data_IF_920450775710
#
_entry.id   IF_920450775710
#
_cell.length_a   1.000
_cell.length_b   1.000
_cell.length_c   1.000
_cell.angle_alpha   90.00
_cell.angle_beta   90.00
_cell.angle_gamma   90.00
#
_symmetry.space_group_name_H-M   'P 1'
#
loop_
_entity.id
_entity.type
_entity.pdbx_description
1 polymer ?
#
# COMPACT_ATOMS: atom_id res chain seq x y z
N UNK A 1 -19.69 -14.00 19.61
CA UNK A 1 -19.49 -12.39 20.03
C UNK A 1 -17.94 -12.77 20.00
N UNK A 2 -17.53 -13.81 20.67
CA UNK A 2 -15.92 -13.96 20.47
C UNK A 2 -15.02 -14.81 19.42
N UNK A 3 -16.10 -16.00 18.86
CA UNK A 3 -16.33 -16.33 17.79
C UNK A 3 -16.24 -16.10 16.85
N UNK A 4 -17.28 -15.25 16.09
CA UNK A 4 -17.68 -14.03 15.55
C UNK A 4 -16.23 -13.06 15.48
N UNK A 5 -15.53 -12.52 16.34
CA UNK A 5 -14.72 -12.15 16.52
C UNK A 5 -13.36 -12.34 15.60
N UNK A 6 -13.16 -13.52 15.92
CA UNK A 6 -12.36 -14.84 15.92
C UNK A 6 -12.35 -14.23 13.69
N UNK A 7 -13.58 -15.45 13.15
CA UNK A 7 -13.31 -15.51 12.33
C UNK A 7 -13.55 -14.15 11.53
N UNK A 8 -13.75 -13.00 11.86
CA UNK A 8 -13.53 -11.54 11.41
C UNK A 8 -11.86 -11.44 10.84
N UNK A 9 -11.01 -11.89 12.22
CA UNK A 9 -9.70 -11.33 11.91
C UNK A 9 -9.02 -12.60 10.92
N UNK A 10 -9.60 -13.58 11.39
CA UNK A 10 -9.18 -14.47 10.51
C UNK A 10 -9.42 -14.34 8.79
N UNK A 11 -10.70 -13.70 8.66
CA UNK A 11 -11.41 -13.58 7.09
C UNK A 11 -9.77 -12.33 6.83
N UNK A 12 -9.59 -11.20 7.96
CA UNK A 12 -8.80 -10.15 8.06
C UNK A 12 -7.45 -10.55 7.24
N UNK A 13 -7.00 -11.94 8.05
CA UNK A 13 -5.61 -12.17 7.98
C UNK A 13 -5.76 -12.92 6.51
N UNK A 14 -6.50 -13.38 5.99
CA UNK A 14 -6.32 -14.23 4.79
C UNK A 14 -6.42 -13.53 3.50
N UNK A 15 -6.96 -12.36 3.72
CA UNK A 15 -7.53 -10.77 2.48
C UNK A 15 -6.13 -10.13 2.44
N UNK A 16 -5.45 -9.83 3.43
CA UNK A 16 -4.18 -9.22 3.90
C UNK A 16 -3.04 -9.95 3.06
N UNK A 17 -2.74 -11.30 3.23
CA UNK A 17 -1.72 -12.25 2.77
C UNK A 17 -2.32 -12.70 1.00
N UNK A 18 -3.19 -12.62 0.90
CA UNK A 18 -3.81 -12.62 -0.89
C UNK A 18 -3.77 -10.83 -1.28
N UNK A 19 -3.72 -10.09 -0.70
CA UNK A 19 -3.08 -8.91 -0.83
C UNK A 19 -1.59 -8.29 -0.89
N UNK A 20 -1.03 -9.59 -0.53
CA UNK A 20 0.61 -9.96 -0.61
C UNK A 20 0.75 -10.51 -1.65
N UNK A 21 0.31 -11.62 -1.83
CA UNK A 21 1.00 -12.46 -2.77
C UNK A 21 0.58 -11.65 -4.47
N UNK A 22 -0.52 -10.84 -4.45
CA UNK A 22 -1.23 -9.75 -6.18
C UNK A 22 -0.33 -8.71 -5.64
N UNK A 23 0.40 -8.26 -4.54
CA UNK A 23 1.42 -6.85 -4.93
C UNK A 23 2.85 -7.60 -5.43
N UNK A 24 3.21 -8.98 -4.89
CA UNK A 24 3.98 -9.41 -5.22
C UNK A 24 4.43 -10.19 -6.98
N UNK A 25 3.12 -10.33 -7.26
CA UNK A 25 2.80 -11.01 -8.65
C UNK A 25 2.67 -10.29 -9.68
N UNK A 26 2.44 -9.18 -9.50
CA UNK A 26 2.46 -7.55 -10.10
C UNK A 26 0.94 -7.84 -10.57
N UNK A 27 -0.37 -8.26 -10.04
CA UNK A 27 -1.74 -8.74 -10.47
C UNK A 27 -2.35 -7.53 -11.44
N UNK A 28 -3.30 -7.45 -11.93
CA UNK A 28 -3.63 -6.46 -13.15
C UNK A 28 -4.28 -5.63 -11.32
N UNK A 29 -4.12 -4.18 -11.72
CA UNK A 29 -5.11 -3.24 -10.63
C UNK A 29 -6.44 -3.88 -10.06
N UNK A 30 -7.33 -4.17 -11.08
CA UNK A 30 -8.77 -4.61 -11.03
C UNK A 30 -8.99 -5.58 -9.74
N UNK A 31 -7.94 -6.32 -10.20
CA UNK A 31 -7.89 -7.23 -8.82
C UNK A 31 -7.49 -7.28 -7.61
N UNK A 32 -6.60 -5.82 -7.46
CA UNK A 32 -5.69 -5.34 -6.62
C UNK A 32 -7.12 -4.63 -5.94
N UNK A 33 -7.86 -4.00 -6.47
CA UNK A 33 -9.01 -2.97 -5.73
C UNK A 33 -10.11 -3.41 -5.87
N UNK A 34 -10.63 -5.20 -6.17
CA UNK A 34 -11.08 -5.98 -5.70
C UNK A 34 -11.10 -6.05 -4.03
N UNK A 35 -9.77 -6.66 -4.34
CA UNK A 35 -9.25 -7.02 -2.67
C UNK A 35 -8.94 -5.86 -1.73
N UNK A 36 -8.91 -4.48 -2.27
CA UNK A 36 -8.63 -3.91 -0.98
C UNK A 36 -9.97 -3.39 -1.05
N UNK A 37 -11.20 -3.45 -1.38
CA UNK A 37 -12.58 -3.20 -1.24
C UNK A 37 -13.62 -4.36 -0.28
N UNK A 38 -12.51 -4.91 -0.31
CA UNK A 38 -13.24 -6.28 0.45
C UNK A 38 -12.60 -6.16 2.33
N UNK A 39 -11.09 -5.82 1.66
CA UNK A 39 -10.57 -5.88 2.91
C UNK A 39 -11.20 -4.31 4.03
N UNK A 40 -11.47 -3.42 3.27
CA UNK A 40 -12.12 -2.32 4.02
C UNK A 40 -13.70 -2.51 4.41
N UNK A 41 -14.60 -3.72 3.68
CA UNK A 41 -15.47 -3.61 4.26
C UNK A 41 -15.06 -4.83 5.38
N UNK A 42 -14.24 -5.80 5.67
CA UNK A 42 -13.64 -6.62 6.61
C UNK A 42 -13.56 -5.69 8.04
N UNK A 43 -13.12 -4.81 7.61
CA UNK A 43 -11.95 -3.84 8.83
C UNK A 43 -12.99 -3.39 9.76
N UNK A 44 -14.35 -2.65 8.52
CA UNK A 44 -15.55 -1.89 8.94
C UNK A 44 -16.16 -2.85 10.10
N UNK A 45 -16.29 -4.17 9.63
CA UNK A 45 -17.01 -5.30 9.85
C UNK A 45 -16.26 -5.49 11.23
N UNK A 46 -14.99 -5.64 11.48
CA UNK A 46 -13.82 -5.98 12.48
C UNK A 46 -14.43 -4.92 14.08
N UNK A 47 -14.54 -3.75 13.48
CA UNK A 47 -14.27 -2.35 14.56
C UNK A 47 -15.89 -2.56 14.99
N UNK A 48 -16.83 -2.55 14.19
CA UNK A 48 -18.26 -2.39 14.54
C UNK A 48 -18.43 -3.38 15.46
N UNK A 49 -17.73 -4.87 15.32
CA UNK A 49 -17.72 -6.33 16.56
C UNK A 49 -17.48 -5.66 17.61
N UNK A 50 -16.13 -5.23 17.44
CA UNK A 50 -15.04 -4.85 18.77
C UNK A 50 -15.78 -4.06 19.69
N UNK A 51 -16.45 -2.75 18.79
CA UNK A 51 -17.55 -1.42 19.31
C UNK A 51 -18.70 -1.98 20.23
N UNK A 52 -19.26 -3.35 19.63
CA UNK A 52 -20.87 -4.25 20.00
C UNK A 52 -20.03 -4.80 21.54
N UNK A 53 -18.77 -5.80 21.16
CA UNK A 53 -18.54 -6.09 22.25
C UNK A 53 -18.09 -5.42 23.38
N UNK A 54 -17.38 -4.28 23.51
CA UNK A 54 -17.07 -3.35 24.11
C UNK A 54 -18.62 -2.47 24.72
N UNK A 55 -19.28 -2.52 24.00
CA UNK A 55 -20.62 -1.37 24.62
C UNK A 55 -21.30 -3.05 25.45
N UNK A 56 -21.75 -4.40 25.27
CA UNK A 56 -21.91 -5.14 25.46
C UNK A 56 -21.17 -5.33 26.78
N UNK A 57 -20.30 -6.34 26.93
CA UNK A 57 -19.75 -6.51 27.84
C UNK A 57 -18.26 -6.02 28.04
N UNK A 58 -17.87 -4.70 28.63
CA UNK A 58 -16.90 -3.91 28.71
C UNK A 58 -15.62 -5.17 29.46
N UNK A 59 -15.89 -5.81 30.03
CA UNK A 59 -14.64 -6.64 30.85
C UNK A 59 -14.92 -8.07 29.88
N UNK A 60 -15.19 -8.56 28.72
CA UNK A 60 -15.09 -9.09 27.31
C UNK A 60 -13.53 -9.91 26.87
N UNK A 61 -12.65 -8.84 27.62
CA UNK A 61 -11.10 -9.62 27.11
C UNK A 61 -11.09 -10.36 28.05
N UNK A 62 -11.11 -10.38 29.33
CA UNK A 62 -10.99 -10.87 30.53
C UNK A 62 -12.12 -11.97 30.53
N UNK A 63 -12.74 -12.61 29.89
CA UNK A 63 -13.62 -13.39 29.76
C UNK A 63 -13.53 -14.11 28.65
N UNK A 64 -12.55 -14.05 27.73
CA UNK A 64 -11.88 -14.81 26.56
C UNK A 64 -11.56 -15.97 27.35
N UNK A 65 -11.72 -17.23 26.82
CA UNK A 65 -11.04 -18.61 26.86
C UNK A 65 -9.66 -18.41 26.66
N UNK A 66 -8.86 -19.00 27.13
CA UNK A 66 -7.38 -18.73 26.74
C UNK A 66 -7.13 -19.68 25.71
N UNK A 67 -7.70 -20.35 25.21
CA UNK A 67 -7.90 -21.19 23.73
C UNK A 67 -7.82 -20.01 22.78
N UNK A 68 -9.01 -19.48 22.87
CA UNK A 68 -9.70 -18.73 22.29
C UNK A 68 -8.34 -16.93 21.67
N UNK A 69 -7.88 -16.97 23.28
CA UNK A 69 -6.48 -15.70 22.72
C UNK A 69 -5.23 -16.18 22.23
N UNK A 70 -5.24 -17.53 22.22
CA UNK A 70 -4.04 -17.77 21.46
C UNK A 70 -4.49 -17.79 20.06
N UNK A 71 -5.68 -18.28 19.56
CA UNK A 71 -6.14 -17.92 18.28
C UNK A 71 -5.98 -16.33 17.75
N UNK A 72 -7.30 -15.83 18.74
CA UNK A 72 -7.02 -14.25 18.40
C UNK A 72 -5.54 -13.66 18.21
N UNK A 73 -4.74 -13.47 18.57
CA UNK A 73 -3.26 -13.03 18.72
C UNK A 73 -2.27 -13.89 17.37
N UNK A 74 -2.88 -15.05 17.17
CA UNK A 74 -2.03 -15.93 15.92
C UNK A 74 -2.84 -14.96 14.69
N UNK A 75 -4.20 -14.85 14.52
CA UNK A 75 -4.70 -13.96 13.25
C UNK A 75 -4.26 -12.61 13.54
N UNK A 76 -4.13 -12.01 14.64
CA UNK A 76 -3.16 -10.45 14.58
C UNK A 76 -2.05 -10.55 14.58
N UNK A 77 -0.99 -11.63 14.43
CA UNK A 77 0.25 -11.58 14.23
C UNK A 77 0.49 -11.91 13.02
N UNK A 78 -0.71 -12.83 11.98
CA UNK A 78 0.07 -12.75 10.69
C UNK A 78 -0.87 -11.71 9.61
N UNK A 79 -1.63 -10.85 10.16
CA UNK A 79 -2.50 -9.80 10.04
C UNK A 79 -1.40 -8.37 9.74
N UNK A 80 -0.37 -8.50 10.82
CA UNK A 80 0.99 -7.62 11.16
C UNK A 80 2.05 -8.06 10.36
N UNK A 81 2.11 -8.74 10.37
CA UNK A 81 2.96 -9.64 9.12
C UNK A 81 2.90 -8.58 7.39
N UNK A 82 1.36 -9.84 7.55
CA UNK A 82 1.26 -9.42 5.96
C UNK A 82 1.09 -7.78 5.51
N UNK A 83 0.31 -6.88 6.39
CA UNK A 83 0.46 -5.36 5.98
C UNK A 83 1.66 -5.03 5.80
N UNK A 84 2.98 -5.33 7.00
CA UNK A 84 4.29 -5.38 6.48
C UNK A 84 4.80 -5.54 5.47
N UNK A 85 4.44 -6.94 4.86
CA UNK A 85 5.25 -7.29 3.38
C UNK A 85 4.43 -5.95 2.50
N UNK A 86 3.16 -5.55 2.47
CA UNK A 86 2.43 -4.97 1.74
C UNK A 86 2.80 -3.64 2.19
N UNK A 87 3.18 -3.19 2.88
CA UNK A 87 4.22 -1.60 2.74
C UNK A 87 5.34 -1.61 2.05
N UNK A 88 6.21 -3.11 2.32
CA UNK A 88 7.49 -3.35 1.94
C UNK A 88 7.39 -3.40 0.24
N UNK A 89 6.01 -4.04 -0.53
CA UNK A 89 6.17 -4.15 -1.79
C UNK A 89 5.58 -2.76 -2.45
N UNK A 90 4.95 -2.02 -1.93
CA UNK A 90 4.23 -0.83 -2.47
C UNK A 90 5.47 0.15 -2.52
N UNK A 91 6.17 0.23 -1.47
CA UNK A 91 7.62 0.75 -1.32
C UNK A 91 8.20 0.83 -2.10
N UNK A 92 8.93 -0.92 -2.68
CA UNK A 92 9.74 -1.30 -3.62
C UNK A 92 9.26 -0.56 -5.04
N UNK A 93 7.51 -0.60 -5.34
CA UNK A 93 7.17 -0.48 -6.64
C UNK A 93 7.45 1.23 -7.16
N UNK A 94 6.97 1.74 -5.75
CA UNK A 94 7.24 3.56 -5.95
C UNK A 94 8.54 4.05 -6.10
N UNK A 95 9.56 3.38 -5.83
CA UNK A 95 11.26 3.50 -6.44
C UNK A 95 11.20 3.02 -7.36
N UNK A 96 10.97 1.62 -7.58
CA UNK A 96 10.83 1.45 -9.24
C UNK A 96 10.39 2.28 -9.83
N UNK A 97 9.37 3.30 -10.09
CA UNK A 97 8.32 3.77 -10.67
C UNK A 97 9.13 5.46 -10.85
N UNK A 98 9.68 5.84 -9.60
CA UNK A 98 10.62 7.21 -9.92
C UNK A 98 12.03 6.80 -10.58
N UNK A 99 12.36 5.89 -10.74
CA UNK A 99 13.91 5.45 -11.28
C UNK A 99 13.52 5.12 -12.67
N UNK A 100 12.64 4.55 -12.90
CA UNK A 100 11.87 4.59 -14.54
C UNK A 100 11.67 5.87 -15.78
N UNK A 101 11.13 6.71 -14.53
CA UNK A 101 10.94 8.19 -14.72
C UNK A 101 11.78 9.08 -14.99
N UNK A 102 12.65 9.24 -14.13
CA UNK A 102 14.21 9.31 -14.39
C UNK A 102 14.81 8.82 -15.42
N UNK A 103 14.85 7.96 -15.33
CA UNK A 103 15.49 6.92 -17.08
C UNK A 103 14.91 7.48 -17.97
N UNK A 104 13.45 7.64 -17.88
CA UNK A 104 12.73 8.26 -19.29
C UNK A 104 13.28 9.98 -19.19
N UNK A 105 13.25 10.71 -18.20
CA UNK A 105 13.75 12.03 -18.43
C UNK A 105 15.11 12.42 -18.94
N UNK A 106 16.13 11.28 -18.72
CA UNK A 106 17.57 11.50 -19.23
C UNK A 106 17.40 11.20 -20.75
N UNK A 107 16.90 9.81 -20.93
CA UNK A 107 16.84 9.37 -22.17
C UNK A 107 15.51 10.94 -23.29
N UNK A 108 14.73 11.16 -22.84
CA UNK A 108 14.04 12.84 -23.25
C UNK A 108 14.84 13.57 -23.59
N UNK A 109 15.77 14.06 -22.39
CA UNK A 109 16.84 15.02 -22.61
C UNK A 109 17.80 14.43 -23.35
N UNK A 110 18.34 13.82 -23.53
CA UNK A 110 19.68 12.81 -25.03
C UNK A 110 18.73 13.09 -26.42
N UNK A 111 17.44 12.79 -26.41
CA UNK A 111 17.06 12.94 -27.45
C UNK A 111 16.53 14.75 -28.29
N UNK A 112 16.08 15.20 -26.97
CA UNK A 112 15.11 16.13 -27.60
C UNK A 112 15.81 17.92 -27.09
N UNK A 113 17.37 18.17 -26.65
CA UNK A 113 17.96 18.94 -26.23
C UNK A 113 17.10 20.05 -25.53
N UNK A 114 18.07 20.21 -24.49
CA UNK A 114 17.57 21.25 -22.96
C UNK A 114 15.66 20.99 -22.66
N UNK A 115 14.65 20.90 -22.99
CA UNK A 115 13.59 20.43 -22.03
C UNK A 115 13.62 19.66 -21.27
N UNK A 116 13.43 20.56 -20.35
CA UNK A 116 13.24 19.56 -18.64
C UNK A 116 11.80 19.68 -18.11
N UNK A 117 11.29 18.36 -18.01
CA UNK A 117 10.47 17.63 -17.35
C UNK A 117 11.11 17.66 -15.96
N UNK A 118 10.28 18.04 -14.74
CA UNK A 118 10.30 17.39 -13.50
C UNK A 118 9.87 16.54 -12.98
N UNK A 119 9.49 15.57 -12.26
CA UNK A 119 8.87 15.06 -11.77
C UNK A 119 8.64 15.53 -10.29
N UNK A 120 8.01 15.67 -9.25
CA UNK A 120 7.62 16.32 -7.98
C UNK A 120 7.63 15.01 -7.23
N UNK A 121 8.07 14.92 -5.90
CA UNK A 121 7.86 14.18 -5.17
C UNK A 121 6.38 13.70 -4.08
N UNK A 122 5.11 14.56 -5.17
CA UNK A 122 3.78 13.99 -4.74
C UNK A 122 3.38 13.62 -6.33
N UNK A 123 3.81 13.43 -7.31
CA UNK A 123 3.52 12.71 -8.45
C UNK A 123 3.45 13.70 -9.37
N UNK A 124 3.57 15.21 -9.27
CA UNK A 124 2.95 15.63 -10.49
C UNK A 124 4.17 15.90 -11.00
N UNK A 125 4.27 16.31 -12.91
CA UNK A 125 5.04 16.70 -13.73
C UNK A 125 5.03 18.07 -13.71
N UNK A 126 6.17 18.91 -13.53
CA UNK A 126 6.06 20.36 -13.79
C UNK A 126 6.85 20.33 -15.25
N UNK A 127 6.16 20.78 -16.30
CA UNK A 127 6.94 21.06 -17.46
C UNK A 127 7.65 22.48 -17.42
N UNK A 128 9.12 22.54 -17.50
CA UNK A 128 9.85 24.00 -17.07
C UNK A 128 10.00 24.44 -18.55
N UNK A 129 9.45 25.14 -19.35
CA UNK A 129 9.85 26.09 -21.15
C UNK A 129 10.91 26.92 -20.04
N UNK A 130 12.34 26.38 -20.18
CA UNK A 130 13.40 27.18 -19.92
C UNK A 130 14.08 27.65 -21.33
N UNK A 131 13.69 28.82 -21.95
CA UNK A 131 15.18 29.19 -22.96
C UNK A 131 16.37 28.61 -22.72
N UNK A 132 16.58 27.82 -23.81
CA UNK A 132 18.56 27.75 -23.81
C UNK A 132 19.18 28.92 -23.84
N UNK A 133 20.41 28.72 -22.68
CA UNK A 133 20.78 29.50 -23.37
C UNK A 133 21.84 29.53 -24.98
N UNK A 134 22.10 30.94 -25.14
CA UNK A 134 22.54 30.78 -26.53
C UNK A 134 24.03 30.64 -26.38
N UNK A 135 24.93 29.61 -26.99
CA UNK A 135 25.79 29.77 -27.09
C UNK A 135 26.75 30.17 -28.19
N UNK A 136 27.30 31.33 -28.02
CA UNK A 136 27.98 32.24 -28.39
C UNK A 136 29.31 31.60 -29.04
N UNK A 137 29.62 30.97 -30.37
CA UNK A 137 30.71 30.42 -30.64
C UNK A 137 31.57 31.34 -31.08
N UNK A 138 32.56 32.32 -30.43
CA UNK A 138 33.38 32.89 -30.79
C UNK A 138 34.73 32.31 -31.04
N UNK A 139 35.26 31.87 -32.04
CA UNK A 139 36.51 31.35 -32.42
C UNK A 139 37.51 32.95 -33.04
N UNK A 140 38.45 33.57 -32.47
CA UNK A 140 39.49 34.16 -33.22
C UNK A 140 41.03 33.39 -33.12
#
# INVERSE_FOLDING_TARGET
MAAELLDLMQAMARITEQETELLYEHAPRAEIEEVVRDKIRLAAALDAQLARMERENPKWRAEIDPELRVELAEAAERMANSAKANGIALERKIAFAEDLILAIEQDTRRRRGSTSASYGAGGMMQRADLPSPIAINTQL
#
